data_IF_405749871594
#
_entry.id   IF_405749871594
#
_cell.length_a   1.000
_cell.length_b   1.000
_cell.length_c   1.000
_cell.angle_alpha   90.00
_cell.angle_beta   90.00
_cell.angle_gamma   90.00
#
_symmetry.space_group_name_H-M   'P 1'
#
loop_
_entity.id
_entity.type
_entity.pdbx_description
1 polymer ?
#
# COMPACT_ATOMS: atom_id res chain seq x y z
N UNK A 1 31.19 16.46 -13.89
CA UNK A 1 31.35 15.27 -14.27
C UNK A 1 29.70 14.69 -13.18
N UNK A 2 29.03 13.82 -13.74
CA UNK A 2 28.29 13.54 -12.48
C UNK A 2 28.52 12.49 -11.86
N UNK A 3 28.39 12.48 -10.83
CA UNK A 3 28.58 11.22 -9.97
C UNK A 3 28.60 10.02 -10.35
N UNK A 4 29.49 9.01 -10.17
CA UNK A 4 29.66 7.88 -10.79
C UNK A 4 29.12 6.86 -9.59
N UNK A 5 28.36 6.32 -9.68
CA UNK A 5 27.11 5.26 -8.82
C UNK A 5 27.60 4.26 -8.55
N UNK A 6 28.37 3.46 -9.17
CA UNK A 6 28.86 2.57 -9.50
C UNK A 6 29.62 1.41 -8.47
N UNK A 7 30.02 2.06 -7.48
CA UNK A 7 30.58 1.79 -5.78
C UNK A 7 29.29 1.51 -5.01
N UNK A 8 28.74 0.61 -4.51
CA UNK A 8 27.31 0.35 -3.75
C UNK A 8 27.37 0.92 -2.35
N UNK A 9 28.84 1.24 -1.93
CA UNK A 9 28.50 2.20 -0.43
C UNK A 9 27.95 3.29 -1.06
N UNK A 10 28.84 4.12 -2.14
CA UNK A 10 29.31 5.63 -2.46
C UNK A 10 27.60 5.87 -2.86
N UNK A 11 26.78 5.11 -3.71
CA UNK A 11 25.53 4.75 -3.87
C UNK A 11 24.59 4.90 -2.60
N UNK A 12 24.68 3.82 -1.62
CA UNK A 12 23.84 3.75 -0.78
C UNK A 12 23.78 4.85 0.59
N UNK A 13 24.93 5.86 0.18
CA UNK A 13 25.49 6.52 1.40
C UNK A 13 24.90 7.68 0.31
N UNK A 14 24.74 8.23 -0.65
CA UNK A 14 23.78 8.93 -1.47
C UNK A 14 22.44 9.38 -0.71
N UNK A 15 21.95 8.07 -1.36
CA UNK A 15 20.52 7.66 -1.59
C UNK A 15 19.76 7.69 -0.21
N UNK A 16 20.48 6.74 0.60
CA UNK A 16 19.64 6.15 1.51
C UNK A 16 20.09 7.07 3.16
N UNK A 17 21.15 7.51 3.06
CA UNK A 17 21.95 7.99 4.50
C UNK A 17 21.79 9.53 4.35
N UNK A 18 22.46 9.94 3.39
CA UNK A 18 22.18 11.43 3.33
C UNK A 18 20.92 11.94 2.59
N UNK A 19 19.54 11.38 2.27
CA UNK A 19 18.22 12.08 2.16
C UNK A 19 18.12 11.97 0.84
N UNK A 20 19.18 11.84 -0.22
CA UNK A 20 18.72 12.14 -1.55
C UNK A 20 17.77 11.52 -1.95
N UNK A 21 17.46 10.45 -2.04
CA UNK A 21 16.58 9.27 -2.24
C UNK A 21 16.23 8.99 -3.74
N UNK A 22 15.76 8.15 -4.20
CA UNK A 22 15.81 8.02 -5.63
C UNK A 22 15.97 8.75 -7.11
N UNK A 23 14.77 10.35 -6.25
CA UNK A 23 14.95 11.83 -7.00
C UNK A 23 16.13 12.15 -7.12
N UNK A 24 16.85 12.02 -6.29
CA UNK A 24 18.10 13.32 -6.29
C UNK A 24 19.09 12.22 -7.02
N UNK A 25 18.68 10.96 -7.18
CA UNK A 25 19.87 10.44 -9.04
C UNK A 25 19.68 10.98 -10.00
N UNK A 26 17.84 10.71 -10.21
CA UNK A 26 17.10 11.34 -11.52
C UNK A 26 18.06 12.94 -11.64
N UNK A 27 17.63 13.91 -10.48
CA UNK A 27 17.63 14.80 -10.62
C UNK A 27 19.76 15.28 -11.39
N UNK A 28 20.08 14.24 -10.87
CA UNK A 28 21.70 14.06 -10.96
C UNK A 28 22.22 13.80 -12.31
N UNK A 29 20.99 13.59 -13.35
CA UNK A 29 21.56 13.08 -14.68
C UNK A 29 21.61 11.74 -14.96
N UNK A 30 21.26 11.03 -14.25
CA UNK A 30 21.18 9.54 -14.28
C UNK A 30 20.59 9.04 -15.56
N UNK A 31 21.66 8.44 -16.33
CA UNK A 31 21.36 7.86 -17.74
C UNK A 31 20.76 6.08 -17.87
N UNK A 32 21.32 5.99 -16.19
CA UNK A 32 21.12 4.00 -16.36
C UNK A 32 20.83 3.94 -15.24
N UNK A 33 20.01 2.84 -14.96
CA UNK A 33 19.75 1.98 -13.30
C UNK A 33 21.01 1.54 -12.93
N UNK A 34 21.31 2.20 -11.64
CA UNK A 34 22.63 1.47 -11.37
C UNK A 34 22.27 -0.20 -10.80
N UNK A 35 23.39 -0.78 -10.94
CA UNK A 35 23.21 -2.41 -10.26
C UNK A 35 22.46 -2.71 -9.25
N UNK A 36 22.60 -2.16 -8.29
CA UNK A 36 21.32 -2.27 -6.87
C UNK A 36 20.05 -2.29 -7.15
N UNK A 37 19.48 -1.27 -8.06
CA UNK A 37 18.16 -1.62 -8.31
C UNK A 37 18.15 -2.22 -9.48
N UNK A 38 18.55 -3.07 -10.12
CA UNK A 38 18.39 -4.26 -10.86
C UNK A 38 18.06 -4.96 -10.07
N UNK A 39 16.80 -5.55 -10.78
CA UNK A 39 15.95 -6.76 -10.02
C UNK A 39 15.88 -7.72 -10.52
N UNK A 40 15.94 -9.17 -10.04
CA UNK A 40 16.09 -10.42 -10.17
C UNK A 40 15.22 -10.59 -11.66
N UNK A 41 15.40 -11.31 -12.34
CA UNK A 41 14.55 -11.52 -13.71
C UNK A 41 13.26 -11.76 -13.18
N UNK A 42 12.82 -12.81 -12.21
CA UNK A 42 11.09 -13.52 -11.58
C UNK A 42 10.78 -11.96 -11.12
N UNK A 43 10.83 -10.91 -10.38
CA UNK A 43 10.73 -9.65 -9.97
C UNK A 43 10.11 -8.53 -10.87
N UNK A 44 10.83 -8.72 -12.32
CA UNK A 44 10.50 -8.06 -13.18
C UNK A 44 9.50 -7.70 -13.70
N UNK A 45 8.75 -6.79 -14.22
CA UNK A 45 7.59 -6.80 -14.87
C UNK A 45 7.75 -6.60 -16.16
N UNK A 46 7.09 -7.78 -16.81
CA UNK A 46 6.78 -7.87 -18.46
C UNK A 46 5.68 -7.40 -18.71
N UNK A 47 5.44 -5.58 -19.35
CA UNK A 47 4.15 -5.34 -19.53
C UNK A 47 3.38 -5.37 -21.07
N UNK A 48 4.00 -6.60 -21.83
CA UNK A 48 3.36 -7.13 -22.82
C UNK A 48 2.48 -8.56 -22.33
N UNK A 49 2.81 -8.75 -20.98
CA UNK A 49 1.87 -9.88 -20.33
C UNK A 49 0.95 -9.68 -19.75
N UNK A 50 0.50 -8.26 -19.04
CA UNK A 50 -0.27 -7.96 -18.31
C UNK A 50 -1.25 -7.94 -18.80
N UNK A 51 -2.98 -8.60 -18.47
CA UNK A 51 -3.73 -8.32 -18.97
C UNK A 51 -4.58 -7.06 -18.60
N UNK A 52 -4.92 -6.53 -18.84
CA UNK A 52 -5.81 -4.92 -18.03
C UNK A 52 -6.67 -5.17 -17.82
N UNK A 53 -7.33 -4.98 -16.54
CA UNK A 53 -8.93 -5.36 -15.95
C UNK A 53 -9.79 -4.41 -16.86
N UNK A 54 -10.74 -5.29 -17.33
CA UNK A 54 -12.10 -4.83 -17.58
C UNK A 54 -12.63 -3.73 -16.44
N UNK A 55 -12.15 -2.41 -16.29
CA UNK A 55 -12.84 -1.77 -15.35
C UNK A 55 -14.26 -1.60 -14.85
N UNK A 56 -15.30 -2.28 -15.46
CA UNK A 56 -16.47 -2.45 -15.44
C UNK A 56 -16.61 -3.19 -14.28
N UNK A 57 -15.83 -4.22 -14.26
CA UNK A 57 -15.75 -5.45 -13.18
C UNK A 57 -15.13 -5.04 -11.93
N UNK A 58 -14.71 -4.00 -11.55
CA UNK A 58 -13.96 -3.76 -10.37
C UNK A 58 -14.18 -2.34 -9.69
N UNK A 59 -14.65 -1.50 -10.30
CA UNK A 59 -15.67 -0.47 -9.76
C UNK A 59 -16.83 -0.83 -9.60
N UNK A 60 -16.85 -0.49 -8.16
CA UNK A 60 -18.14 -0.29 -6.79
C UNK A 60 -18.46 0.85 -6.55
N UNK A 61 -19.63 1.83 -6.80
CA UNK A 61 -20.78 2.88 -6.72
C UNK A 61 -20.64 2.57 -5.23
N UNK A 62 -20.40 3.42 -4.30
CA UNK A 62 -20.55 3.84 -2.59
C UNK A 62 -21.70 4.55 -2.52
N UNK A 63 -22.38 5.66 -3.33
CA UNK A 63 -23.32 5.95 -3.53
C UNK A 63 -25.18 5.28 -3.27
N UNK A 64 -24.78 3.91 -4.03
CA UNK A 64 -25.84 3.00 -3.92
C UNK A 64 -25.75 1.94 -2.45
N UNK A 65 -24.76 2.32 -1.70
CA UNK A 65 -24.57 1.76 -0.30
C UNK A 65 -25.51 1.59 0.87
N UNK A 66 -26.75 2.57 0.62
CA UNK A 66 -27.68 3.27 1.84
C UNK A 66 -28.63 3.17 1.08
N UNK A 67 -28.85 2.74 -0.33
CA UNK A 67 -29.78 3.38 -1.05
C UNK A 67 -30.47 1.17 -1.26
N UNK A 68 -31.77 1.74 -2.07
CA UNK A 68 -32.19 0.32 -2.36
C UNK A 68 -31.57 -0.84 -2.82
N UNK A 69 -30.42 -0.74 -3.21
CA UNK A 69 -29.64 -1.13 -4.07
C UNK A 69 -28.06 -1.83 -2.92
N UNK A 70 -28.30 -1.61 -1.34
CA UNK A 70 -27.58 -1.75 -0.87
C UNK A 70 -26.76 -3.43 -0.66
N UNK A 71 -27.81 -4.57 -0.97
CA UNK A 71 -27.55 -6.01 -1.10
C UNK A 71 -26.93 -6.05 -2.33
N UNK A 72 -26.78 -5.43 -3.28
CA UNK A 72 -26.58 -5.65 -4.53
C UNK A 72 -24.60 -5.04 -4.50
N UNK A 73 -24.70 -3.91 -3.99
CA UNK A 73 -23.18 -3.57 -3.61
C UNK A 73 -22.37 -4.50 -2.65
N UNK A 74 -23.06 -4.93 -1.36
CA UNK A 74 -22.30 -5.61 -0.51
C UNK A 74 -22.37 -6.77 -1.03
N UNK A 75 -22.61 -7.35 -2.18
CA UNK A 75 -22.12 -8.86 -2.52
C UNK A 75 -20.96 -8.36 -3.89
N UNK A 76 -21.34 -7.11 -4.31
CA UNK A 76 -19.96 -6.68 -5.19
C UNK A 76 -18.71 -6.87 -4.45
N UNK A 77 -18.74 -6.04 -3.39
CA UNK A 77 -17.73 -5.90 -2.50
C UNK A 77 -17.18 -6.98 -1.83
N UNK A 78 -17.93 -7.90 -1.29
CA UNK A 78 -17.94 -9.54 -0.74
C UNK A 78 -17.40 -10.30 -2.03
N UNK A 79 -17.99 -10.33 -3.26
CA UNK A 79 -17.39 -10.89 -4.21
C UNK A 79 -15.81 -10.35 -5.12
N UNK A 80 -15.62 -8.85 -4.70
CA UNK A 80 -14.15 -8.74 -5.18
C UNK A 80 -12.90 -8.89 -3.85
N UNK A 81 -13.79 -9.04 -2.26
CA UNK A 81 -12.81 -9.31 -1.52
C UNK A 81 -12.45 -10.57 -1.27
N UNK A 82 -13.38 -11.58 -2.15
CA UNK A 82 -13.65 -12.67 -1.83
C UNK A 82 -12.25 -13.57 -3.28
N UNK A 83 -12.41 -12.96 -3.86
CA UNK A 83 -11.44 -13.36 -5.66
C UNK A 83 -10.67 -12.63 -5.62
N UNK A 84 -10.15 -11.42 -6.03
CA UNK A 84 -9.05 -10.56 -6.42
C UNK A 84 -8.37 -10.11 -4.95
N UNK A 85 -9.55 -9.53 -4.05
CA UNK A 85 -8.96 -9.04 -3.01
C UNK A 85 -8.54 -7.42 -3.14
N UNK A 86 -9.22 -7.04 -4.29
CA UNK A 86 -8.63 -5.78 -5.24
C UNK A 86 -10.09 -5.28 -5.42
N UNK A 87 -10.38 -3.92 -5.46
CA UNK A 87 -11.85 -3.36 -5.97
C UNK A 87 -11.24 -1.42 -5.78
N UNK A 88 -12.11 -0.71 -7.12
CA UNK A 88 -12.04 0.66 -7.29
C UNK A 88 -13.56 0.98 -6.78
N UNK A 89 -13.63 1.68 -5.79
CA UNK A 89 -14.72 2.45 -5.25
C UNK A 89 -14.90 3.87 -6.26
N UNK A 90 -16.27 4.86 -6.03
CA UNK A 90 -16.14 5.64 -6.98
C UNK A 90 -18.04 6.42 -6.03
N UNK A 91 -18.09 7.21 -5.76
CA UNK A 91 -19.03 8.21 -4.91
C UNK A 91 -18.82 7.74 -3.80
N UNK A 92 -17.40 7.65 -3.22
CA UNK A 92 -17.13 6.90 -1.65
C UNK A 92 -17.42 8.38 -0.82
N UNK A 93 -17.73 9.58 -1.39
CA UNK A 93 -17.60 10.41 -0.40
C UNK A 93 -16.14 11.66 -0.06
N UNK A 94 -15.51 11.23 -0.39
CA UNK A 94 -14.26 11.91 -0.18
C UNK A 94 -13.44 13.13 -1.10
N UNK A 95 -13.75 14.33 -0.96
CA UNK A 95 -14.20 15.56 -2.33
C UNK A 95 -12.92 15.13 -2.93
N UNK A 96 -13.78 14.90 -4.52
CA UNK A 96 -12.28 15.04 -5.84
C UNK A 96 -11.13 16.18 -5.36
N UNK A 97 -11.68 17.18 -4.81
CA UNK A 97 -10.52 18.26 -4.89
C UNK A 97 -9.65 18.02 -3.50
N UNK A 98 -9.85 17.53 -2.66
CA UNK A 98 -9.14 16.89 -1.72
C UNK A 98 -7.87 15.61 -2.32
N UNK A 99 -8.92 14.67 -3.11
CA UNK A 99 -8.04 14.14 -4.07
C UNK A 99 -6.68 14.51 -4.74
N UNK A 100 -7.06 15.70 -5.62
CA UNK A 100 -6.25 16.40 -6.13
C UNK A 100 -5.09 17.11 -5.36
N UNK A 101 -5.62 17.70 -4.58
CA UNK A 101 -4.56 18.47 -3.75
C UNK A 101 -3.41 17.28 -3.03
N UNK A 102 -3.82 16.12 -2.53
CA UNK A 102 -2.61 15.42 -2.36
C UNK A 102 -1.62 14.42 -2.45
N UNK A 103 -2.06 14.48 -4.62
CA UNK A 103 -1.35 14.64 -5.52
C UNK A 103 -0.17 15.49 -6.11
N UNK A 104 -0.83 16.75 -5.47
CA UNK A 104 -0.05 18.06 -5.46
C UNK A 104 1.17 18.49 -4.46
N UNK A 105 0.49 18.16 -3.36
CA UNK A 105 1.22 18.30 -1.98
C UNK A 105 1.96 17.22 -1.91
N UNK A 106 1.69 15.91 -2.51
CA UNK A 106 3.23 15.13 -2.63
C UNK A 106 4.26 15.63 -3.69
N UNK A 107 3.72 16.16 -4.83
CA UNK A 107 4.92 16.80 -5.42
C UNK A 107 5.67 17.89 -5.10
N UNK A 108 4.93 18.60 -4.20
CA UNK A 108 5.28 19.64 -3.69
C UNK A 108 6.38 19.17 -2.77
N UNK A 109 6.05 18.08 -1.82
CA UNK A 109 6.65 17.99 -0.88
C UNK A 109 8.07 16.94 -1.24
N UNK A 110 8.11 16.51 -2.46
CA UNK A 110 9.33 15.40 -2.56
C UNK A 110 10.03 16.38 -4.01
N UNK A 111 9.58 17.84 -4.55
CA UNK A 111 10.10 18.86 -5.19
C UNK A 111 11.01 19.47 -4.03
N UNK A 112 10.91 19.59 -3.00
CA UNK A 112 11.83 20.85 -2.04
C UNK A 112 13.36 19.95 -2.10
N UNK A 113 14.51 20.82 -1.90
CA UNK A 113 16.09 20.44 -2.10
C UNK A 113 15.91 19.53 -0.55
N UNK A 114 16.91 18.15 -0.95
CA UNK A 114 17.11 17.32 -0.36
C UNK A 114 17.01 17.55 1.27
N UNK A 115 17.71 18.59 1.30
CA UNK A 115 18.02 18.86 3.59
C UNK A 115 16.66 19.14 3.95
N UNK A 116 16.04 19.62 3.15
CA UNK A 116 14.77 19.45 3.61
C UNK A 116 13.71 18.25 3.87
N UNK A 117 13.82 17.71 3.03
CA UNK A 117 13.32 15.98 3.23
C UNK A 117 14.40 15.23 4.14
N UNK A 118 15.60 15.30 4.50
CA UNK A 118 16.28 14.71 5.24
C UNK A 118 16.20 14.33 6.57
N UNK A 119 15.42 16.09 6.84
CA UNK A 119 15.41 16.39 8.73
C UNK A 119 14.75 15.27 9.08
N UNK A 120 13.26 14.18 8.16
CA UNK A 120 12.76 13.35 8.77
C UNK A 120 12.76 12.01 8.43
N UNK A 121 14.25 11.89 8.44
CA UNK A 121 15.00 10.37 8.16
C UNK A 121 14.85 10.15 9.60
N UNK A 122 15.10 8.14 9.50
CA UNK A 122 14.60 8.09 10.83
C UNK A 122 15.49 8.32 11.96
N UNK A 123 16.51 8.48 11.81
CA UNK A 123 17.79 8.50 12.71
C UNK A 123 17.23 10.43 12.99
N UNK A 124 17.18 11.10 12.59
CA UNK A 124 16.79 12.50 13.24
C UNK A 124 15.27 13.19 12.95
N UNK A 125 14.16 12.48 12.23
CA UNK A 125 13.27 12.85 12.17
C UNK A 125 12.57 13.40 14.02
N UNK A 126 11.73 14.42 13.53
CA UNK A 126 11.62 15.26 14.81
C UNK A 126 10.63 14.43 15.90
N UNK A 127 9.89 13.52 15.02
CA UNK A 127 8.83 12.34 15.38
C UNK A 127 8.96 11.40 15.65
N UNK A 128 9.25 10.36 16.11
CA UNK A 128 8.78 8.74 15.33
C UNK A 128 7.94 8.47 14.60
N UNK A 129 6.63 9.03 14.59
CA UNK A 129 5.49 9.17 13.61
C UNK A 129 5.61 9.94 12.47
N UNK A 130 7.27 10.01 12.20
CA UNK A 130 6.83 10.56 10.73
C UNK A 130 8.12 9.95 10.29
N UNK A 131 8.53 9.58 9.09
CA UNK A 131 9.40 8.93 8.88
C UNK A 131 9.61 9.39 6.95
N UNK A 132 10.84 9.73 6.61
CA UNK A 132 10.86 10.08 4.96
C UNK A 132 11.83 8.52 4.98
N UNK A 133 12.22 8.33 3.41
CA UNK A 133 13.31 7.21 3.07
C UNK A 133 12.86 7.06 1.79
N UNK A 134 13.67 5.60 0.99
CA UNK A 134 13.66 5.59 -0.19
C UNK A 134 13.94 4.19 -0.22
N UNK A 135 13.09 3.26 -0.93
CA UNK A 135 13.37 1.64 -1.03
C UNK A 135 12.23 1.26 0.01
N UNK A 136 11.58 -0.04 0.01
CA UNK A 136 11.12 -0.33 1.86
C UNK A 136 12.23 -0.39 3.09
N UNK A 137 12.52 -1.48 2.86
CA UNK A 137 13.89 -1.47 4.00
C UNK A 137 15.58 -1.84 3.55
N UNK A 138 16.02 -0.69 2.99
CA UNK A 138 17.66 -0.88 2.22
C UNK A 138 18.27 -1.72 2.60
N UNK A 139 18.51 -2.00 3.96
CA UNK A 139 19.42 -2.37 4.93
C UNK A 139 19.47 -3.47 4.28
N UNK A 140 18.29 -4.60 4.31
CA UNK A 140 17.99 -6.52 3.77
C UNK A 140 17.39 -6.41 2.56
N UNK A 141 17.54 -5.62 1.80
CA UNK A 141 16.85 -5.38 0.06
C UNK A 141 18.40 -6.26 -0.29
N UNK A 142 18.30 -6.86 -1.47
CA UNK A 142 18.94 -7.35 -2.41
C UNK A 142 19.36 -6.87 -3.48
N UNK A 143 18.15 -6.15 -4.03
CA UNK A 143 17.47 -4.99 -5.20
C UNK A 143 17.14 -4.25 -4.42
N UNK A 144 17.54 -2.80 -4.83
CA UNK A 144 16.64 -1.28 -3.89
C UNK A 144 15.54 -1.56 -5.17
N UNK A 145 14.00 -0.67 -4.24
CA UNK A 145 12.86 -0.53 -4.91
C UNK A 145 13.39 1.03 -5.77
N UNK A 146 12.45 1.27 -6.78
CA UNK A 146 12.92 2.89 -7.49
C UNK A 146 11.46 3.54 -6.75
N UNK A 147 11.98 3.91 -5.02
CA UNK A 147 10.79 4.94 -4.62
C UNK A 147 10.97 5.33 -3.83
N UNK A 148 10.82 6.76 -3.51
CA UNK A 148 11.08 7.15 -2.16
C UNK A 148 9.54 7.63 -1.85
N UNK A 149 9.33 7.73 -0.42
CA UNK A 149 8.86 7.95 0.23
C UNK A 149 8.56 8.26 1.68
N UNK A 150 7.33 9.42 2.31
CA UNK A 150 7.20 10.10 3.53
C UNK A 150 5.91 9.42 4.27
N UNK A 151 6.31 8.25 5.14
CA UNK A 151 5.40 7.72 6.18
C UNK A 151 5.10 8.72 7.26
N UNK A 152 3.94 8.81 7.67
CA UNK A 152 2.98 9.60 8.71
C UNK A 152 2.09 9.17 8.94
N UNK A 153 2.28 8.41 10.38
CA UNK A 153 1.13 7.66 11.42
C UNK A 153 0.72 8.58 12.12
N UNK A 154 -1.08 8.84 11.89
CA UNK A 154 -1.63 9.21 12.68
C UNK A 154 -1.89 9.00 14.23
N UNK A 155 -1.73 9.65 15.28
CA UNK A 155 -2.08 9.32 16.62
C UNK A 155 -3.46 10.50 17.09
N UNK A 156 -3.34 11.30 16.70
CA UNK A 156 -4.13 12.64 16.90
C UNK A 156 -3.87 13.97 16.12
N UNK A 157 -4.80 14.79 16.12
CA UNK A 157 -4.87 16.32 14.93
C UNK A 157 -3.31 17.03 15.52
N UNK A 158 -3.48 17.13 16.96
CA UNK A 158 -1.83 17.92 17.48
C UNK A 158 -0.66 17.10 17.16
N UNK A 159 -0.80 16.24 16.80
CA UNK A 159 0.44 15.50 16.77
C UNK A 159 0.70 15.59 15.03
N UNK A 160 -0.13 15.35 14.40
CA UNK A 160 -0.23 15.39 12.93
C UNK A 160 0.11 17.04 12.41
N UNK A 161 -0.16 17.61 12.90
CA UNK A 161 -0.17 19.76 12.90
C UNK A 161 1.24 20.23 13.26
N UNK A 162 1.81 19.43 14.27
CA UNK A 162 3.28 19.96 14.84
C UNK A 162 4.38 19.11 14.21
N UNK A 163 3.79 17.84 13.97
CA UNK A 163 5.18 16.91 13.10
C UNK A 163 5.34 16.72 12.04
N UNK A 164 4.26 17.01 10.98
CA UNK A 164 4.12 16.49 9.70
C UNK A 164 4.71 17.42 9.09
N UNK A 165 5.26 17.10 7.75
CA UNK A 165 5.81 17.87 6.61
C UNK A 165 4.36 18.85 6.51
N UNK A 166 4.94 20.53 6.63
CA UNK A 166 4.09 21.81 6.40
C UNK A 166 3.29 21.58 4.87
N UNK A 167 4.15 21.09 4.10
CA UNK A 167 3.87 21.00 2.56
C UNK A 167 2.58 20.24 2.65
N UNK A 168 2.54 18.79 3.56
CA UNK A 168 1.09 17.94 3.53
C UNK A 168 0.63 17.56 4.53
N UNK A 169 0.76 18.55 5.38
CA UNK A 169 -0.09 18.01 6.91
C UNK A 169 -1.64 17.77 7.39
N UNK A 170 -1.96 19.49 6.30
CA UNK A 170 -3.46 19.65 6.45
C UNK A 170 -4.45 19.05 6.03
N UNK A 171 -3.58 18.44 4.52
CA UNK A 171 -4.21 18.02 3.61
C UNK A 171 -4.29 16.39 3.69
N UNK A 172 -3.09 15.99 4.06
CA UNK A 172 -3.24 14.41 4.56
C UNK A 172 -4.56 14.11 5.96
N UNK A 173 -4.17 14.81 6.50
CA UNK A 173 -5.18 15.30 7.74
C UNK A 173 -6.34 15.28 7.06
N UNK A 174 -6.53 16.26 6.86
CA UNK A 174 -8.12 15.92 6.01
C UNK A 174 -9.01 14.40 5.35
N UNK A 175 -7.48 13.84 4.64
CA UNK A 175 -8.23 12.83 4.02
C UNK A 175 -7.93 11.52 4.95
N UNK A 176 -7.29 11.47 5.82
CA UNK A 176 -7.66 10.50 7.00
C UNK A 176 -8.88 10.69 7.73
N UNK A 177 -9.55 11.76 7.89
CA UNK A 177 -10.30 12.17 8.98
C UNK A 177 -11.73 12.07 7.75
N UNK A 178 -11.40 12.13 6.44
CA UNK A 178 -13.04 12.32 5.15
C UNK A 178 -12.59 10.48 5.43
N UNK A 179 -11.72 10.04 5.23
CA UNK A 179 -11.95 8.46 4.44
C UNK A 179 -12.13 7.38 5.93
N UNK A 180 -12.35 7.99 7.23
CA UNK A 180 -12.42 7.27 8.04
C UNK A 180 -13.93 6.53 7.91
N UNK A 181 -14.74 7.07 8.04
CA UNK A 181 -15.72 6.68 7.63
C UNK A 181 -16.20 5.19 6.42
N UNK A 182 -15.98 5.65 5.31
CA UNK A 182 -15.51 5.25 4.18
C UNK A 182 -14.90 3.63 4.91
N UNK A 183 -13.69 3.66 5.38
CA UNK A 183 -13.14 2.47 5.67
C UNK A 183 -14.18 1.58 6.80
N UNK A 184 -14.29 2.09 7.54
CA UNK A 184 -15.26 1.74 9.11
C UNK A 184 -16.70 0.87 8.18
N UNK A 185 -17.30 1.78 7.25
CA UNK A 185 -18.59 0.83 6.98
C UNK A 185 -18.12 -0.29 5.81
N UNK A 186 -17.21 -0.22 5.24
CA UNK A 186 -16.67 -1.09 4.37
C UNK A 186 -16.02 -2.29 5.30
N UNK A 187 -15.64 -2.29 6.10
CA UNK A 187 -15.24 -2.93 6.90
C UNK A 187 -16.46 -3.67 7.55
N UNK A 188 -17.32 -2.96 8.36
CA UNK A 188 -18.49 -3.33 8.94
C UNK A 188 -19.62 -3.96 7.72
N UNK A 189 -19.47 -4.02 6.41
CA UNK A 189 -20.19 -4.93 5.48
C UNK A 189 -19.42 -6.05 5.15
N UNK A 190 -18.33 -6.19 4.85
CA UNK A 190 -17.28 -7.32 4.85
C UNK A 190 -17.45 -8.25 6.09
N UNK A 191 -17.70 -7.58 7.49
CA UNK A 191 -17.70 -9.08 8.11
C UNK A 191 -19.04 -8.96 8.30
N UNK A 192 -20.31 -8.04 8.22
CA UNK A 192 -21.38 -8.51 8.10
C UNK A 192 -21.76 -9.62 7.15
N UNK A 193 -21.44 -9.55 6.22
CA UNK A 193 -21.28 -10.84 5.01
C UNK A 193 -20.93 -12.02 5.56
N UNK A 194 -19.82 -11.80 6.29
CA UNK A 194 -19.66 -13.10 7.07
C UNK A 194 -20.68 -14.11 8.16
N UNK A 195 -21.44 -13.44 7.88
CA UNK A 195 -23.05 -13.08 9.01
C UNK A 195 -21.96 -13.20 10.47
N UNK A 196 -21.28 -12.10 10.89
CA UNK A 196 -20.92 -11.58 11.75
C UNK A 196 -21.54 -9.84 12.28
N UNK A 197 -21.48 -10.02 13.10
CA UNK A 197 -21.86 -8.83 14.12
C UNK A 197 -21.09 -8.10 15.01
N UNK A 198 -19.59 -7.17 14.38
CA UNK A 198 -19.15 -6.39 15.26
C UNK A 198 -19.54 -5.10 15.88
N UNK A 199 -19.30 -4.96 17.09
CA UNK A 199 -19.57 -3.66 17.97
C UNK A 199 -18.59 -2.66 17.16
N UNK A 200 -19.08 -1.32 17.86
CA UNK A 200 -18.09 -0.30 17.16
C UNK A 200 -16.54 -0.31 17.72
N UNK A 201 -16.64 -0.92 18.83
CA UNK A 201 -15.23 -0.86 19.23
C UNK A 201 -14.48 -2.16 18.99
N UNK A 202 -14.94 -3.00 18.91
CA UNK A 202 -14.03 -4.23 17.63
C UNK A 202 -13.67 -3.79 16.52
N UNK A 203 -14.80 -3.09 15.62
CA UNK A 203 -14.69 -2.50 14.70
C UNK A 203 -13.42 -1.26 14.70
N UNK A 204 -13.28 -0.50 15.55
CA UNK A 204 -12.08 0.62 15.53
C UNK A 204 -10.87 -0.48 15.83
N UNK A 205 -11.20 -1.49 16.71
CA UNK A 205 -9.38 -1.85 17.31
C UNK A 205 -9.01 -2.37 15.84
N UNK A 206 -9.67 -2.86 14.70
CA UNK A 206 -9.40 -3.68 13.59
C UNK A 206 -8.60 -2.04 12.44
N UNK A 207 -8.99 -0.94 13.03
CA UNK A 207 -8.78 0.28 12.79
C UNK A 207 -7.50 0.89 13.69
N UNK A 208 -7.08 0.29 14.70
CA UNK A 208 -6.53 1.14 15.69
C UNK A 208 -5.32 2.27 15.55
N UNK A 209 -4.76 1.89 14.63
CA UNK A 209 -3.69 2.94 13.57
C UNK A 209 -4.02 2.93 12.25
N UNK A 210 -3.81 4.02 11.94
CA UNK A 210 -4.03 4.66 10.81
C UNK A 210 -2.38 5.78 9.98
N UNK A 211 -2.00 5.25 8.84
CA UNK A 211 -1.04 5.46 8.42
C UNK A 211 -0.88 5.85 7.28
N UNK A 212 -0.83 7.48 6.95
CA UNK A 212 -0.79 7.69 4.99
C UNK A 212 0.98 7.82 4.79
N UNK A 213 0.85 7.10 3.71
CA UNK A 213 2.02 7.20 3.16
C UNK A 213 2.17 7.90 1.42
N UNK A 214 2.97 8.93 1.35
CA UNK A 214 2.99 9.47 -0.17
C UNK A 214 4.02 9.41 -0.56
N UNK A 215 3.95 8.41 -1.81
CA UNK A 215 5.18 7.87 -2.58
C UNK A 215 5.37 8.43 -3.63
N UNK A 216 6.71 8.82 -4.06
CA UNK A 216 7.32 9.28 -5.64
C UNK A 216 8.14 8.18 -6.06
N UNK A 217 7.88 8.28 -7.32
CA UNK A 217 8.39 7.40 -8.13
C UNK A 217 8.77 7.60 -9.34
N UNK A 218 10.21 8.35 -9.59
CA UNK A 218 10.68 9.70 -10.37
C UNK A 218 10.93 8.18 -11.80
N UNK A 219 10.62 9.26 -12.73
CA UNK A 219 11.38 8.60 -13.84
C UNK A 219 12.25 8.38 -13.94
N UNK A 220 12.35 6.72 -14.82
CA UNK A 220 13.00 5.43 -14.43
C UNK A 220 13.82 5.36 -15.93
N UNK A 221 15.52 5.31 -16.35
CA UNK A 221 15.60 5.19 -17.65
C UNK A 221 15.43 3.68 -18.23
N UNK A 222 15.47 3.05 -17.08
CA UNK A 222 15.31 1.02 -17.87
C UNK A 222 14.28 0.59 -16.81
N UNK A 223 13.14 1.31 -17.01
CA UNK A 223 11.48 0.76 -16.59
C UNK A 223 11.71 -0.68 -16.13
N UNK A 224 11.97 -1.77 -17.13
CA UNK A 224 12.08 -3.28 -17.52
C UNK A 224 12.78 -3.86 -16.62
N UNK A 225 14.01 -2.69 -15.80
CA UNK A 225 15.13 -3.50 -14.87
C UNK A 225 15.08 -3.61 -13.84
N UNK A 226 14.09 -2.82 -13.35
CA UNK A 226 13.76 -2.12 -11.64
C UNK A 226 12.08 -1.96 -11.60
N UNK A 227 11.51 -1.93 -10.50
CA UNK A 227 10.09 -1.80 -9.88
C UNK A 227 10.22 -0.59 -9.14
N UNK A 228 8.62 -0.13 -9.18
CA UNK A 228 8.54 1.09 -7.72
C UNK A 228 8.25 0.35 -6.32
N UNK A 229 7.57 -0.89 -6.68
CA UNK A 229 7.06 -1.69 -5.18
C UNK A 229 7.74 -3.18 -5.72
N UNK A 230 8.12 -3.84 -4.94
CA UNK A 230 8.25 -5.23 -5.31
C UNK A 230 7.20 -6.42 -4.69
N UNK A 231 6.88 -7.57 -5.08
CA UNK A 231 6.06 -8.39 -4.90
C UNK A 231 5.69 -8.46 -3.46
N UNK A 232 4.41 -8.02 -2.56
CA UNK A 232 3.96 -8.27 -1.49
C UNK A 232 2.71 -8.24 -1.25
N UNK A 233 2.43 -8.86 -0.13
CA UNK A 233 1.08 -8.60 0.63
C UNK A 233 0.90 -7.31 1.56
N UNK A 234 0.03 -6.72 1.68
CA UNK A 234 -0.51 -5.88 2.54
C UNK A 234 -0.86 -6.02 4.18
N UNK A 235 0.33 -6.01 5.72
CA UNK A 235 0.22 -6.38 6.38
C UNK A 235 -0.69 -6.00 7.32
N UNK A 236 -1.60 -5.37 6.68
CA UNK A 236 -3.17 -4.50 7.81
C UNK A 236 -4.09 -4.94 7.37
N UNK A 237 -5.63 -4.55 7.63
CA UNK A 237 -6.90 -4.65 7.49
C UNK A 237 -6.79 -4.19 6.18
N UNK A 238 -7.38 -3.32 6.09
CA UNK A 238 -8.00 -2.66 4.38
C UNK A 238 -6.51 -1.06 4.67
N UNK A 239 -6.18 -1.16 3.08
CA UNK A 239 -5.70 -0.06 1.88
C UNK A 239 -6.48 0.59 1.52
N UNK A 240 -6.36 1.97 1.39
CA UNK A 240 -7.13 2.81 0.65
C UNK A 240 -5.95 3.39 -0.22
N UNK A 241 -6.08 3.19 -1.56
CA UNK A 241 -4.98 3.62 -2.57
C UNK A 241 -5.26 4.75 -2.87
N UNK A 242 -5.05 6.24 -3.11
CA UNK A 242 -5.42 7.05 -4.08
C UNK A 242 -3.95 6.68 -5.23
N UNK A 243 -4.34 6.76 -6.50
CA UNK A 243 -3.45 6.92 -7.67
C UNK A 243 -3.69 7.98 -8.52
N UNK A 244 -2.56 8.65 -8.74
CA UNK A 244 -2.17 9.43 -10.32
C UNK A 244 -2.90 8.46 -11.24
N UNK A 245 -2.90 9.48 -12.68
CA UNK A 245 -3.31 9.51 -14.02
C UNK A 245 -2.23 8.20 -14.60
N UNK A 246 -0.96 8.43 -13.86
CA UNK A 246 0.09 7.17 -14.88
C UNK A 246 -0.34 5.48 -14.33
N UNK A 247 -0.86 5.67 -12.88
CA UNK A 247 -1.07 4.31 -12.55
C UNK A 247 0.19 2.86 -12.54
N UNK A 248 0.38 1.85 -12.63
CA UNK A 248 1.26 1.24 -12.53
C UNK A 248 1.19 0.06 -11.87
N UNK A 249 0.01 -0.28 -10.64
CA UNK A 249 -0.40 -1.23 -9.82
C UNK A 249 -0.71 -2.38 -10.61
N UNK A 250 -0.05 -3.36 -10.18
CA UNK A 250 -0.02 -5.12 -10.70
C UNK A 250 -0.75 -5.78 -9.64
N UNK A 251 -2.04 -6.51 -9.75
CA UNK A 251 -2.21 -7.44 -8.75
C UNK A 251 -2.07 -9.08 -9.44
N UNK A 252 -1.90 -9.95 -8.41
CA UNK A 252 -1.60 -11.70 -8.99
C UNK A 252 -3.02 -12.28 -8.91
N UNK A 253 -3.58 -12.17 -10.15
CA UNK A 253 -5.06 -12.92 -10.10
C UNK A 253 -4.75 -14.38 -9.69
N UNK A 254 -3.46 -14.84 -10.04
CA UNK A 254 -3.69 -16.35 -9.56
C UNK A 254 -2.06 -16.97 -10.44
N UNK A 255 -2.17 -18.76 -10.82
CA UNK A 255 -1.72 -19.03 -11.97
C UNK A 255 -2.49 -19.47 -12.95
N UNK A 256 -1.97 -19.11 -13.97
CA UNK A 256 -2.43 -19.51 -15.24
C UNK A 256 -2.46 -21.12 -15.87
N UNK A 257 -3.39 -21.85 -15.41
CA UNK A 257 -3.50 -23.64 -15.46
C UNK A 257 -2.54 -24.12 -16.72
N UNK A 258 -2.99 -23.18 -17.80
CA UNK A 258 -2.37 -23.31 -19.18
C UNK A 258 -1.07 -23.23 -19.58
N UNK A 259 -0.45 -22.47 -19.29
CA UNK A 259 1.10 -22.05 -19.42
C UNK A 259 1.79 -22.19 -18.07
N UNK A 260 1.59 -22.64 -16.64
CA UNK A 260 2.07 -22.45 -15.52
C UNK A 260 2.49 -21.38 -15.07
N UNK A 261 2.33 -20.42 -15.74
CA UNK A 261 2.57 -18.68 -15.59
C UNK A 261 1.92 -17.97 -14.82
N UNK A 262 2.06 -16.99 -13.90
CA UNK A 262 1.71 -16.52 -13.40
C UNK A 262 0.99 -15.34 -13.77
N UNK A 263 -0.59 -14.93 -13.69
CA UNK A 263 -1.87 -13.97 -14.22
C UNK A 263 -1.62 -12.90 -13.68
N UNK A 264 -0.93 -11.81 -13.87
CA UNK A 264 -0.99 -10.32 -13.13
C UNK A 264 -1.87 -9.23 -13.90
N UNK A 265 -2.79 -8.83 -13.35
CA UNK A 265 -3.16 -7.80 -14.13
C UNK A 265 -2.91 -6.20 -13.22
N UNK A 266 -3.22 -5.32 -14.16
CA UNK A 266 -2.80 -3.71 -14.23
C UNK A 266 -4.30 -3.23 -13.69
N UNK A 267 -4.42 -2.56 -12.45
CA UNK A 267 -5.39 -1.92 -12.41
C UNK A 267 -4.94 -0.54 -12.68
N UNK A 268 -6.17 -0.16 -13.51
CA UNK A 268 -5.71 0.86 -14.59
C UNK A 268 -6.55 2.46 -13.26
N UNK A 269 -5.98 3.75 -13.32
CA UNK A 269 -6.31 4.62 -12.94
C UNK A 269 -7.35 5.07 -13.07
N UNK A 270 -8.33 5.49 -12.50
CA UNK A 270 -9.63 6.12 -12.75
C UNK A 270 -10.21 7.55 -11.85
N UNK A 271 -10.42 8.09 -12.84
CA UNK A 271 -10.69 9.88 -12.00
C UNK A 271 -11.26 9.90 -11.27
N UNK A 272 -10.97 10.51 -10.02
CA UNK A 272 -11.89 10.18 -8.93
C UNK A 272 -12.28 8.93 -8.00
N UNK A 273 -11.48 7.84 -8.40
CA UNK A 273 -11.47 6.83 -7.88
C UNK A 273 -10.77 6.58 -6.64
N UNK A 274 -10.53 5.20 -5.83
CA UNK A 274 -9.97 5.19 -4.81
C UNK A 274 -9.56 3.52 -5.16
N UNK A 275 -8.36 3.19 -5.16
CA UNK A 275 -8.73 1.67 -4.87
C UNK A 275 -8.41 1.07 -3.75
N UNK A 276 -9.43 0.04 -3.13
CA UNK A 276 -9.36 -1.00 -1.78
C UNK A 276 -8.77 -2.07 -2.25
N UNK A 277 -7.83 -2.14 -1.03
CA UNK A 277 -7.35 -3.78 -1.26
C UNK A 277 -7.74 -4.62 0.84
N UNK A 278 -7.53 -5.68 0.79
CA UNK A 278 -7.76 -6.39 1.54
C UNK A 278 -6.12 -7.13 2.05
N UNK A 279 -5.87 -6.37 3.27
CA UNK A 279 -4.38 -6.64 4.17
C UNK A 279 -4.70 -8.36 4.70
N UNK A 280 -3.46 -8.77 5.04
CA UNK A 280 -3.29 -9.89 6.02
C UNK A 280 -4.07 -10.18 7.10
N UNK A 281 -4.41 -8.92 7.83
CA UNK A 281 -4.92 -9.17 9.24
C UNK A 281 -6.64 -9.14 8.76
N UNK A 282 -7.58 -8.66 7.50
CA UNK A 282 -8.78 -9.08 7.13
C UNK A 282 -8.51 -10.49 6.80
N UNK A 283 -7.94 -10.98 5.94
CA UNK A 283 -7.48 -12.00 5.55
C UNK A 283 -7.18 -13.27 6.90
N UNK A 284 -6.93 -13.03 7.58
CA UNK A 284 -6.39 -14.05 8.68
C UNK A 284 -8.26 -13.93 9.68
N UNK A 285 -8.61 -12.86 10.33
CA UNK A 285 -10.07 -12.97 11.18
C UNK A 285 -11.16 -12.91 10.23
N UNK A 286 -10.90 -13.14 8.83
CA UNK A 286 -12.26 -13.84 7.90
C UNK A 286 -12.20 -15.24 7.68
N UNK A 287 -11.04 -15.90 8.71
CA UNK A 287 -10.42 -17.76 8.44
C UNK A 287 -10.07 -17.85 6.43
N UNK A 288 -9.63 -16.77 6.16
CA UNK A 288 -9.05 -17.22 4.53
C UNK A 288 -10.42 -16.64 3.58
N UNK A 289 -11.23 -16.80 4.34
CA UNK A 289 -12.33 -15.74 3.00
C UNK A 289 -12.28 -14.74 2.31
N UNK A 290 -11.65 -13.79 3.36
CA UNK A 290 -10.90 -12.47 1.94
C UNK A 290 -9.64 -12.94 1.83
N UNK A 291 -9.36 -12.13 0.74
CA UNK A 291 -7.99 -12.86 0.01
C UNK A 291 -6.99 -11.33 -0.06
N UNK A 292 -5.93 -11.28 1.09
CA UNK A 292 -4.99 -10.32 1.04
C UNK A 292 -3.76 -10.63 -0.59
N UNK A 293 -4.20 -9.99 -1.26
CA UNK A 293 -3.52 -10.26 -2.86
C UNK A 293 -1.99 -9.93 -2.96
N UNK A 294 -1.59 -10.43 -3.69
CA UNK A 294 -0.14 -10.26 -3.65
C UNK A 294 0.10 -9.11 -5.08
N UNK A 295 0.74 -7.83 -4.75
CA UNK A 295 1.03 -7.11 -5.84
C UNK A 295 1.96 -6.25 -5.87
N UNK A 296 2.56 -5.66 -6.69
CA UNK A 296 3.22 -4.72 -7.55
C UNK A 296 3.43 -3.70 -7.68
N UNK A 297 4.44 -2.60 -8.01
CA UNK A 297 4.33 -1.48 -8.79
C UNK A 297 5.20 -1.20 -9.67
N UNK A 298 5.02 -0.92 -10.92
CA UNK A 298 5.93 -0.67 -12.39
C UNK A 298 6.74 1.04 -12.07
N UNK A 299 7.69 0.87 -12.66
CA UNK A 299 8.25 2.08 -12.91
C UNK A 299 7.88 2.69 -14.52
N UNK A 300 8.12 3.58 -14.75
CA UNK A 300 8.05 4.16 -16.00
C UNK A 300 9.34 5.24 -16.63
N UNK A 301 9.78 5.35 -17.58
CA UNK A 301 10.20 6.60 -18.15
C UNK A 301 9.73 8.15 -18.89
N UNK A 302 8.26 7.70 -18.90
CA UNK A 302 7.62 9.06 -19.13
C UNK A 302 7.17 10.08 -18.05
N UNK A 303 6.83 9.90 -17.47
CA UNK A 303 6.52 11.12 -16.21
C UNK A 303 7.05 9.98 -14.81
N UNK A 304 7.10 10.96 -13.40
CA UNK A 304 7.07 10.87 -12.50
C UNK A 304 5.42 10.24 -11.83
N UNK A 305 5.87 9.33 -10.82
CA UNK A 305 4.18 8.89 -10.35
C UNK A 305 4.14 9.60 -8.85
N UNK A 306 2.79 9.77 -8.14
CA UNK A 306 2.72 9.63 -6.90
C UNK A 306 1.40 8.20 -6.48
N UNK A 307 1.75 8.16 -5.45
CA UNK A 307 0.45 7.44 -4.39
C UNK A 307 0.36 7.34 -3.39
N UNK A 308 -0.78 7.50 -3.20
CA UNK A 308 -1.12 8.23 -1.41
C UNK A 308 -1.47 7.20 -0.65
N UNK A 309 -1.52 5.93 -0.42
CA UNK A 309 -1.86 4.83 0.23
C UNK A 309 -2.32 5.45 1.87
N UNK A 310 -3.60 5.25 2.53
CA UNK A 310 -3.85 5.05 3.83
C UNK A 310 -3.93 3.14 4.23
N UNK A 311 -3.17 3.28 5.06
CA UNK A 311 -3.14 1.97 5.76
C UNK A 311 -3.56 1.69 7.22
N UNK A 312 -5.03 1.08 7.29
CA UNK A 312 -5.72 0.74 8.47
C UNK A 312 -5.05 -0.48 8.98
N UNK A 313 -4.68 -0.59 10.58
CA UNK A 313 -4.24 -1.71 10.93
C UNK A 313 -4.45 -1.74 12.59
N UNK A 314 -4.21 -2.58 13.31
CA UNK A 314 -4.82 -3.12 14.47
C UNK A 314 -3.53 -2.54 15.21
N UNK A 315 -4.30 -2.02 16.62
CA UNK A 315 -2.76 -1.81 17.29
C UNK A 315 -2.13 -2.80 17.78
N UNK A 316 -0.41 -2.70 18.14
CA UNK A 316 0.64 -3.47 17.80
C UNK A 316 0.04 -4.21 18.93
N UNK A 317 -1.04 -4.22 20.04
CA UNK A 317 -1.05 -4.50 21.45
C UNK A 317 -1.98 -5.72 21.06
N UNK A 318 -2.79 -5.48 19.53
CA UNK A 318 -4.41 -6.60 19.58
C UNK A 318 -3.44 -7.81 18.92
N UNK A 319 -4.91 -8.92 19.56
CA UNK A 319 -4.31 -10.23 18.94
C UNK A 319 -5.30 -10.13 17.97
N UNK A 320 -4.79 -10.78 16.97
CA UNK A 320 -5.06 -11.24 15.90
C UNK A 320 -5.27 -12.88 16.01
N UNK A 321 -6.61 -12.88 14.66
CA UNK A 321 -7.14 -14.61 14.69
C UNK A 321 -8.14 -14.54 13.82
N UNK A 322 -8.47 -16.23 13.46
CA UNK A 322 -9.59 -15.94 13.23
C UNK A 322 -11.36 -15.67 13.80
N UNK A 323 -11.94 -15.12 13.42
CA UNK A 323 -13.06 -15.32 14.31
C UNK A 323 -14.10 -16.01 14.62
N UNK A 324 -14.00 -16.34 15.88
CA UNK A 324 -14.84 -17.40 16.53
C UNK A 324 -15.95 -18.22 15.79
N UNK A 325 -16.78 -17.19 15.62
CA UNK A 325 -18.14 -17.28 15.06
C UNK A 325 -17.97 -18.72 13.28
N UNK A 326 -16.49 -17.75 12.82
CA UNK A 326 -15.97 -18.26 11.68
C UNK A 326 -15.61 -19.77 11.64
N UNK A 327 -14.77 -19.51 13.02
CA UNK A 327 -13.78 -20.96 13.42
C UNK A 327 -15.08 -22.28 13.76
N UNK A 328 -16.18 -21.63 14.73
CA UNK A 328 -17.09 -22.58 14.81
C UNK A 328 -17.96 -22.82 13.55
N UNK A 329 -18.35 -22.01 12.83
CA UNK A 329 -19.04 -22.48 11.67
C UNK A 329 -18.33 -23.47 10.61
N UNK A 330 -16.79 -23.27 10.60
CA UNK A 330 -16.11 -24.30 9.34
C UNK A 330 -15.43 -25.52 10.03
N UNK A 331 -15.80 -25.07 11.29
CA UNK A 331 -15.01 -26.22 12.39
C UNK A 331 -13.91 -26.64 11.99
N UNK A 332 -12.74 -25.18 11.72
CA UNK A 332 -11.37 -25.30 11.87
C UNK A 332 -10.72 -24.04 11.56
N UNK A 333 -9.60 -23.62 12.23
CA UNK A 333 -9.08 -22.74 12.13
C UNK A 333 -7.68 -22.76 11.42
N UNK A 334 -7.34 -21.94 10.32
CA UNK A 334 -6.58 -22.01 9.71
C UNK A 334 -5.22 -21.16 9.51
N UNK A 335 -5.78 -19.90 11.15
CA UNK A 335 -4.20 -19.38 11.42
C UNK A 335 -4.73 -19.48 12.94
N UNK A 336 -3.44 -19.23 13.59
CA UNK A 336 -3.16 -18.75 15.21
C UNK A 336 -3.36 -18.02 15.26
N UNK A 337 -3.95 -17.75 16.54
CA UNK A 337 -3.97 -16.65 16.99
C UNK A 337 -2.60 -16.09 17.51
N UNK A 338 -2.42 -14.89 17.51
CA UNK A 338 -0.85 -14.14 17.46
C UNK A 338 -1.20 -12.39 18.38
N UNK A 339 -0.35 -11.73 18.79
CA UNK A 339 -0.04 -10.44 18.98
C UNK A 339 0.27 -9.81 17.55
N UNK A 340 -0.34 -8.48 17.00
CA UNK A 340 -0.10 -7.70 16.13
C UNK A 340 1.34 -7.15 15.68
N UNK A 341 2.03 -6.94 16.83
CA UNK A 341 3.41 -6.58 17.06
C UNK A 341 4.28 -7.64 16.33
N UNK A 342 3.91 -8.98 16.77
CA UNK A 342 4.68 -10.25 16.90
C UNK A 342 4.74 -10.17 15.32
N UNK A 343 3.64 -10.46 14.27
CA UNK A 343 3.32 -10.03 13.12
C UNK A 343 4.46 -9.34 12.27
N UNK A 344 4.23 -7.52 12.77
CA UNK A 344 4.74 -6.43 12.11
C UNK A 344 6.54 -6.47 12.46
N UNK A 345 6.76 -7.37 13.46
CA UNK A 345 8.13 -8.00 13.06
C UNK A 345 8.64 -8.54 12.33
N UNK A 346 7.95 -9.99 12.40
CA UNK A 346 7.97 -10.80 11.37
C UNK A 346 8.02 -10.16 9.84
N UNK A 347 7.40 -9.38 9.87
CA UNK A 347 7.01 -8.29 8.58
C UNK A 347 8.38 -7.57 7.96
N UNK A 348 8.39 -6.47 8.83
CA UNK A 348 9.73 -5.65 8.81
C UNK A 348 11.00 -5.74 9.22
N UNK A 349 11.10 -7.14 9.30
CA UNK A 349 12.24 -8.25 9.26
C UNK A 349 12.69 -8.60 8.00
N UNK A 350 12.05 -8.70 7.29
CA UNK A 350 12.25 -9.41 6.08
C UNK A 350 12.09 -8.26 5.17
N UNK A 351 12.61 -8.87 3.47
CA UNK A 351 12.63 -8.10 2.46
C UNK A 351 10.77 -7.98 2.24
N UNK A 352 10.66 -7.53 0.68
CA UNK A 352 9.40 -7.39 0.02
C UNK A 352 9.66 -9.12 -0.77
N UNK A 353 9.03 -10.37 0.18
CA UNK A 353 9.14 -11.68 -0.94
C UNK A 353 7.86 -12.39 -0.63
N UNK A 354 6.69 -11.57 -1.65
CA UNK A 354 5.22 -12.09 -1.73
C UNK A 354 4.78 -12.34 -0.24
N UNK A 355 3.58 -13.23 -0.21
CA UNK A 355 2.66 -13.66 0.88
C UNK A 355 3.47 -14.52 2.33
N UNK A 356 4.77 -14.69 1.73
CA UNK A 356 5.81 -15.37 2.78
C UNK A 356 5.36 -14.38 4.37
N UNK A 357 4.85 -13.57 4.45
CA UNK A 357 4.51 -13.19 5.83
C UNK A 357 3.02 -13.78 7.00
N UNK A 358 2.92 -14.37 5.42
CA UNK A 358 0.96 -14.80 5.87
C UNK A 358 1.43 -16.43 6.59
N UNK A 359 2.50 -16.80 6.12
CA UNK A 359 2.86 -18.09 6.09
C UNK A 359 3.39 -18.14 8.00
N UNK A 360 3.47 -16.94 8.63
CA UNK A 360 4.15 -16.81 9.69
C UNK A 360 2.38 -16.92 10.65
N UNK A 361 1.36 -16.87 10.03
CA UNK A 361 0.13 -17.05 11.21
C UNK A 361 -0.71 -18.86 10.54
N UNK A 362 0.06 -19.06 9.81
CA UNK A 362 -1.13 -20.14 9.24
C UNK A 362 -0.90 -21.66 10.29
N UNK A 363 -1.53 -22.42 10.13
CA UNK A 363 -1.51 -23.31 10.59
C UNK A 363 -1.40 -24.43 9.36
N UNK A 364 -0.18 -25.35 9.65
CA UNK A 364 0.00 -26.38 8.75
C UNK A 364 -1.00 -27.36 9.06
#
# INVERSE_FOLDING_TARGET
MAPSFNDDNTLFNFVVKDGNGVKGLVDSGLTEVPSRYIQPPYQRINKQQAATASPENMVIDLSELDGPNHDQVVKAIAHAAETLGFFQVVNHGVPLKLLELLKVSAHQFFSQPPEKKAVYLKAVSPSPIVKYGTSFVPEVEKALEWKDYINMVYTNDSDALEFWPNECKEVALEYIKTSKEMVKRLLQELIGNLGVNLDDSRLESLMGLRMVNMNFYPTCPNPELTVGVGRHSDMGTLTVLLQDGIGGLYVKKGENLSTGNEEWIEIPPIDGALVINIGDILQIISNGRYKSAEHRVRTTSSASRVSVPIFNVPLPVAKIGPLPELVARDGVARYRELVFQEYMNNFFGNAHEGKKSLDFAAIN
#
